data_IF_742573539116
#
_entry.id   IF_742573539116
#
_cell.length_a   1.000
_cell.length_b   1.000
_cell.length_c   1.000
_cell.angle_alpha   90.00
_cell.angle_beta   90.00
_cell.angle_gamma   90.00
#
_symmetry.space_group_name_H-M   'P 1'
#
loop_
_entity.id
_entity.type
_entity.pdbx_description
1 polymer ?
#
# COMPACT_ATOMS: atom_id res chain seq x y z
N UNK A 1 14.52 -13.55 -7.16
CA UNK A 1 14.46 -12.35 -6.19
C UNK A 1 13.87 -11.40 -7.04
N UNK A 2 12.40 -10.61 -7.11
CA UNK A 2 12.29 -10.01 -7.77
C UNK A 2 13.19 -8.24 -7.13
N UNK A 3 13.29 -7.43 -7.87
CA UNK A 3 13.85 -5.92 -7.45
C UNK A 3 13.47 -5.56 -6.71
N UNK A 4 13.67 -4.99 -5.30
CA UNK A 4 12.64 -4.86 -4.15
C UNK A 4 12.35 -2.98 -4.61
N UNK A 5 12.68 -2.30 -5.88
CA UNK A 5 12.54 -1.07 -6.23
C UNK A 5 11.88 -1.68 -7.63
N UNK A 6 10.95 -0.71 -8.14
CA UNK A 6 10.41 -0.84 -9.61
C UNK A 6 10.59 0.85 -10.08
N UNK A 7 10.90 1.12 -11.31
CA UNK A 7 11.05 2.39 -11.90
C UNK A 7 10.08 2.41 -13.29
N UNK A 8 9.27 3.81 -13.35
CA UNK A 8 8.33 3.53 -14.41
C UNK A 8 8.18 4.84 -15.11
N UNK A 9 8.01 5.41 -16.29
CA UNK A 9 8.45 6.40 -16.46
C UNK A 9 6.99 7.10 -16.63
N UNK A 10 7.48 8.95 -16.71
CA UNK A 10 5.59 9.46 -16.82
C UNK A 10 4.71 8.81 -17.81
N UNK A 11 3.49 8.76 -17.31
CA UNK A 11 2.78 8.10 -18.01
C UNK A 11 2.08 9.49 -19.10
N UNK A 12 2.23 9.49 -20.50
CA UNK A 12 2.00 10.40 -21.18
C UNK A 12 0.69 9.96 -22.06
N UNK A 13 0.23 8.75 -22.31
CA UNK A 13 -1.51 8.65 -22.67
C UNK A 13 -2.47 8.57 -22.10
N UNK A 14 -2.07 8.60 -20.31
CA UNK A 14 -2.95 8.88 -19.65
C UNK A 14 -2.99 9.77 -18.40
N UNK A 15 -3.82 9.20 -17.24
CA UNK A 15 -3.89 9.30 -15.83
C UNK A 15 -3.02 8.52 -15.37
N UNK A 16 -2.37 8.95 -14.10
CA UNK A 16 -2.02 8.24 -12.87
C UNK A 16 -2.85 8.60 -11.33
N UNK A 17 -3.06 7.16 -11.03
CA UNK A 17 -3.75 7.43 -9.43
C UNK A 17 -3.07 6.75 -8.79
N UNK A 18 -3.76 6.78 -7.81
CA UNK A 18 -3.00 5.98 -6.48
C UNK A 18 -4.01 5.73 -5.49
N UNK A 19 -4.05 4.69 -5.06
CA UNK A 19 -5.30 4.09 -3.98
C UNK A 19 -4.50 3.62 -2.74
N UNK A 20 -5.20 4.05 -1.68
CA UNK A 20 -4.79 3.65 -0.31
C UNK A 20 -5.32 1.75 0.01
N UNK A 21 -5.69 1.60 1.13
CA UNK A 21 -4.97 0.10 1.72
C UNK A 21 -6.28 -0.89 1.23
N UNK A 22 -6.10 -1.33 0.21
CA UNK A 22 -7.39 -2.14 -0.14
C UNK A 22 -8.39 -3.31 0.84
N UNK A 23 -7.87 -4.10 1.61
CA UNK A 23 -7.57 -5.06 2.59
C UNK A 23 -9.14 -6.00 1.95
N UNK A 24 -8.99 -6.10 0.46
CA UNK A 24 -9.88 -7.22 0.06
C UNK A 24 -11.54 -6.09 -0.13
N UNK A 25 -11.44 -4.92 -0.24
CA UNK A 25 -12.71 -3.71 -0.27
C UNK A 25 -12.49 -3.57 -1.95
N UNK A 26 -12.36 -4.47 -2.78
CA UNK A 26 -12.87 -4.31 -4.18
C UNK A 26 -13.93 -3.51 -4.88
N UNK A 27 -14.79 -3.83 -4.02
CA UNK A 27 -16.09 -3.66 -4.76
C UNK A 27 -15.93 -1.64 -4.39
N UNK A 28 -15.03 -1.29 -3.76
CA UNK A 28 -15.01 0.42 -3.07
C UNK A 28 -13.88 0.69 -4.36
N UNK A 29 -13.07 0.15 -4.74
CA UNK A 29 -12.24 0.15 -5.81
C UNK A 29 -13.09 0.47 -7.02
N UNK A 30 -14.05 -0.77 -7.89
CA UNK A 30 -14.70 -0.79 -8.96
C UNK A 30 -15.58 1.12 -9.15
N UNK A 31 -16.17 1.16 -8.23
CA UNK A 31 -16.95 2.39 -7.41
C UNK A 31 -16.11 3.64 -8.11
N UNK A 32 -14.90 4.00 -7.73
CA UNK A 32 -14.04 4.63 -7.51
C UNK A 32 -13.43 4.69 -9.13
N UNK A 33 -12.95 3.48 -9.61
CA UNK A 33 -12.42 3.45 -10.80
C UNK A 33 -13.87 4.04 -12.28
N UNK A 34 -14.99 3.53 -11.41
CA UNK A 34 -16.02 3.76 -12.26
C UNK A 34 -15.88 5.36 -12.16
N UNK A 35 -16.23 5.70 -11.42
CA UNK A 35 -16.35 7.26 -10.77
C UNK A 35 -15.65 8.56 -11.96
N UNK A 36 -14.11 7.78 -11.84
CA UNK A 36 -13.11 8.46 -12.82
C UNK A 36 -12.99 8.46 -13.81
N UNK A 37 -14.20 7.56 -14.95
CA UNK A 37 -13.98 7.34 -16.22
C UNK A 37 -12.54 6.12 -16.48
N UNK A 38 -12.26 5.28 -15.71
CA UNK A 38 -10.68 4.72 -15.80
C UNK A 38 -10.71 4.20 -17.03
N UNK A 39 -9.28 4.61 -17.66
CA UNK A 39 -9.47 3.82 -19.18
C UNK A 39 -7.98 2.62 -18.76
N UNK A 40 -8.63 1.47 -18.65
CA UNK A 40 -7.59 0.68 -18.62
C UNK A 40 -6.47 0.39 -19.58
N UNK A 41 -6.68 1.64 -20.81
CA UNK A 41 -5.42 1.01 -21.77
C UNK A 41 -4.19 1.96 -21.83
N UNK A 42 -4.99 3.08 -20.92
CA UNK A 42 -4.09 4.40 -20.85
C UNK A 42 -4.08 4.55 -19.42
N UNK A 43 -4.52 4.42 -18.55
CA UNK A 43 -3.90 4.84 -17.08
C UNK A 43 -3.42 3.85 -16.40
N UNK A 44 -3.43 4.10 -15.10
CA UNK A 44 -2.21 3.56 -14.24
C UNK A 44 -3.24 4.03 -12.87
N UNK A 45 -3.22 2.48 -11.63
CA UNK A 45 -3.29 2.83 -10.75
C UNK A 45 -2.00 2.44 -9.66
N UNK A 46 -1.66 2.98 -9.26
CA UNK A 46 -0.90 2.61 -8.12
C UNK A 46 -1.64 2.11 -6.54
N UNK A 47 -1.29 1.05 -6.17
CA UNK A 47 -1.26 0.80 -4.58
C UNK A 47 -0.20 1.12 -4.19
N UNK A 48 -0.72 1.34 -2.43
CA UNK A 48 0.62 1.88 -1.68
C UNK A 48 0.44 -0.16 -0.86
N UNK A 49 0.02 -0.96 -0.78
CA UNK A 49 -0.40 -1.77 -0.37
C UNK A 49 -1.29 -2.21 0.02
N UNK A 50 -0.86 -3.45 1.18
CA UNK A 50 -2.27 -4.24 1.91
C UNK A 50 -3.14 -4.31 1.11
N UNK A 51 -3.14 -4.94 0.08
CA UNK A 51 -3.89 -5.64 -0.73
C UNK A 51 -5.15 -6.77 -0.03
N UNK A 52 -4.69 -7.28 0.87
CA UNK A 52 -5.40 -8.50 1.68
C UNK A 52 -6.03 -8.52 3.01
N UNK A 53 -6.42 -9.30 3.71
CA UNK A 53 -6.79 -9.71 4.62
C UNK A 53 -7.77 -8.38 4.97
N UNK A 54 -8.49 -8.92 6.36
CA UNK A 54 -9.70 -7.86 6.71
C UNK A 54 -10.88 -7.75 6.19
N UNK A 55 -11.06 -7.59 4.76
CA UNK A 55 -11.93 -7.48 3.86
C UNK A 55 -12.12 -8.44 2.95
N UNK A 56 -13.99 -8.65 2.30
CA UNK A 56 -14.60 -9.93 1.78
C UNK A 56 -13.85 -10.40 0.50
N UNK A 57 -12.63 -9.81 -0.07
CA UNK A 57 -12.12 -10.21 -1.71
C UNK A 57 -11.15 -9.98 -1.71
N UNK A 58 -9.90 -10.79 -0.76
CA UNK A 58 -8.69 -10.49 -0.52
C UNK A 58 -7.81 -11.17 -1.78
N UNK A 59 -8.49 -12.43 -2.33
CA UNK A 59 -8.32 -13.03 -3.39
C UNK A 59 -8.43 -12.14 -5.00
N UNK A 60 -9.44 -11.43 -4.99
CA UNK A 60 -10.07 -10.65 -6.07
C UNK A 60 -8.75 -9.18 -6.12
N UNK A 61 -8.46 -8.60 -4.88
CA UNK A 61 -7.89 -7.56 -4.82
C UNK A 61 -6.55 -7.92 -5.10
N UNK A 62 -6.06 -9.11 -4.79
CA UNK A 62 -4.32 -9.65 -5.22
C UNK A 62 -4.03 -10.06 -6.45
N UNK A 63 -5.14 -10.55 -7.35
CA UNK A 63 -5.45 -10.51 -8.42
C UNK A 63 -5.33 -9.70 -9.63
N UNK A 64 -5.70 -8.45 -9.06
CA UNK A 64 -5.12 -7.23 -9.72
C UNK A 64 -3.92 -6.94 -10.08
N UNK A 65 -2.51 -8.06 -9.68
CA UNK A 65 -1.77 -7.64 -9.91
C UNK A 65 -1.46 -8.59 -11.38
N UNK A 66 -2.15 -8.74 -11.89
CA UNK A 66 -2.61 -9.50 -13.32
C UNK A 66 -2.77 -8.81 -14.38
N UNK A 67 -2.77 -7.39 -14.13
CA UNK A 67 -3.69 -6.44 -14.46
C UNK A 67 -2.65 -5.43 -15.18
N UNK A 68 -2.55 -5.33 -16.65
CA UNK A 68 -1.03 -4.58 -16.98
C UNK A 68 -1.35 -3.30 -16.31
N UNK A 69 -2.43 -2.38 -16.23
CA UNK A 69 -2.57 -1.31 -15.72
C UNK A 69 -2.42 -1.24 -13.97
N UNK A 70 -2.56 -2.17 -13.68
CA UNK A 70 -2.30 -2.16 -12.02
C UNK A 70 -0.95 -2.14 -11.36
N UNK A 71 -0.94 -1.26 -9.99
CA UNK A 71 0.91 -1.33 -9.96
C UNK A 71 0.63 -1.54 -8.69
N UNK A 72 1.68 -2.38 -7.65
CA UNK A 72 1.46 -2.21 -5.91
C UNK A 72 2.95 -2.40 -5.30
N UNK A 73 2.68 -1.74 -4.38
CA UNK A 73 4.08 -1.86 -3.42
C UNK A 73 3.66 -3.11 -2.58
N UNK A 74 4.37 -4.04 -2.01
CA UNK A 74 4.67 -4.79 -0.95
C UNK A 74 3.94 -3.58 0.47
N UNK A 75 2.71 -4.63 0.66
CA UNK A 75 2.14 -4.13 2.41
C UNK A 75 2.63 -4.85 4.09
N UNK A 76 2.29 -4.58 4.91
CA UNK A 76 3.09 -5.09 5.97
C UNK A 76 1.87 -6.87 5.71
N UNK A 77 0.72 -6.79 5.24
CA UNK A 77 -0.12 -8.12 5.60
C UNK A 77 0.59 -8.78 4.49
N UNK A 78 0.66 -8.28 3.19
CA UNK A 78 1.67 -9.04 2.16
C UNK A 78 3.21 -10.16 2.80
N UNK A 79 3.92 -9.08 3.20
CA UNK A 79 4.85 -9.79 3.95
C UNK A 79 4.60 -10.25 5.40
N UNK A 80 3.53 -10.15 6.14
CA UNK A 80 3.18 -11.32 7.29
C UNK A 80 2.46 -12.79 6.55
N UNK A 81 1.96 -12.43 5.51
CA UNK A 81 1.31 -13.66 4.76
C UNK A 81 2.90 -14.60 4.16
N UNK A 82 3.58 -13.82 3.07
CA UNK A 82 5.13 -14.57 2.69
C UNK A 82 5.59 -15.02 4.14
N UNK A 83 5.85 -14.31 5.35
CA UNK A 83 6.53 -14.83 6.28
C UNK A 83 6.51 -15.95 6.83
N UNK A 84 4.53 -16.13 7.41
CA UNK A 84 4.24 -17.49 7.42
C UNK A 84 4.22 -18.32 6.89
N UNK A 85 4.33 -18.62 5.59
CA UNK A 85 4.34 -19.40 4.73
C UNK A 85 5.11 -19.95 4.33
N UNK A 86 6.76 -19.16 4.19
CA UNK A 86 8.02 -19.18 4.47
C UNK A 86 8.19 -20.22 4.99
N UNK A 87 8.05 -20.20 6.69
CA UNK A 87 8.62 -20.59 7.97
C UNK A 87 7.81 -21.86 8.13
N UNK A 88 6.49 -22.21 7.69
CA UNK A 88 6.30 -22.93 7.94
C UNK A 88 6.35 -24.11 6.83
N UNK A 89 6.80 -23.79 5.36
CA UNK A 89 7.62 -24.83 4.14
C UNK A 89 8.65 -25.00 4.74
N UNK A 90 9.75 -24.35 5.19
CA UNK A 90 10.90 -24.92 5.45
C UNK A 90 10.85 -25.77 6.66
N UNK A 91 9.87 -25.10 7.79
CA UNK A 91 9.79 -26.64 8.68
C UNK A 91 9.24 -27.55 8.40
N UNK A 92 8.53 -28.05 7.51
CA UNK A 92 7.96 -29.35 6.72
C UNK A 92 6.53 -29.18 7.53
N UNK A 93 6.24 -28.41 7.85
CA UNK A 93 5.05 -28.61 8.87
C UNK A 93 4.05 -28.13 7.73
N UNK A 94 3.07 -28.65 6.98
CA UNK A 94 1.51 -27.86 6.99
C UNK A 94 0.59 -27.21 7.69
N UNK A 95 0.27 -26.20 8.04
CA UNK A 95 -0.11 -25.20 9.26
C UNK A 95 -1.43 -26.47 9.74
N UNK A 96 -0.51 -27.03 11.11
CA UNK A 96 -1.76 -27.54 11.79
C UNK A 96 -3.28 -25.73 12.18
N UNK A 97 -4.13 -26.23 11.67
CA UNK A 97 -5.25 -24.87 11.35
C UNK A 97 -5.62 -24.62 13.34
N UNK A 98 -5.20 -25.95 14.20
CA UNK A 98 -5.50 -25.03 16.28
C UNK A 98 -4.86 -24.86 16.62
N UNK A 99 -3.28 -24.35 15.81
CA UNK A 99 -2.23 -23.46 16.19
C UNK A 99 -2.14 -22.16 15.76
N UNK A 100 -3.07 -21.85 15.02
CA UNK A 100 -2.80 -20.70 14.14
C UNK A 100 -3.00 -19.15 14.88
N UNK A 101 -4.01 -19.74 15.57
CA UNK A 101 -4.33 -18.47 15.99
C UNK A 101 -3.28 -17.33 17.08
N UNK A 102 -1.87 -18.08 17.29
CA UNK A 102 -0.78 -17.58 17.67
C UNK A 102 0.09 -16.63 16.80
N UNK A 103 -0.18 -16.17 15.55
CA UNK A 103 0.26 -15.85 14.72
C UNK A 103 0.10 -14.44 14.29
N UNK A 104 0.65 -13.66 13.82
CA UNK A 104 0.74 -11.91 13.63
C UNK A 104 -0.44 -12.26 12.47
N UNK A 105 -0.02 -13.00 11.02
CA UNK A 105 -0.65 -12.78 10.01
C UNK A 105 -2.26 -13.77 10.37
N UNK A 106 -2.49 -14.23 11.24
CA UNK A 106 -4.17 -14.69 11.38
C UNK A 106 -4.59 -13.82 11.82
N UNK A 107 -3.98 -13.33 13.43
CA UNK A 107 -3.91 -12.08 14.44
C UNK A 107 -4.86 -10.80 13.47
N UNK A 108 -4.01 -10.66 12.25
CA UNK A 108 -4.65 -9.31 11.49
C UNK A 108 -5.32 -9.36 10.18
N UNK A 109 -6.50 -10.84 9.98
CA UNK A 109 -7.53 -10.82 9.43
C UNK A 109 -6.79 -12.33 8.34
N UNK A 110 -6.02 -12.54 8.24
CA UNK A 110 -5.43 -13.66 7.07
C UNK A 110 -6.34 -14.96 6.78
N UNK A 111 -7.41 -15.04 8.15
CA UNK A 111 -8.28 -16.35 8.41
C UNK A 111 -8.53 -17.01 6.68
N UNK A 112 -8.78 -15.91 5.69
CA UNK A 112 -9.54 -16.12 4.32
C UNK A 112 -8.75 -17.05 3.85
N UNK A 113 -7.47 -17.56 3.76
CA UNK A 113 -6.25 -18.46 3.14
C UNK A 113 -7.30 -19.69 3.78
N UNK A 114 -7.41 -20.20 4.74
CA UNK A 114 -8.18 -21.18 5.25
C UNK A 114 -9.02 -21.93 4.24
N UNK A 115 -9.71 -21.35 3.00
CA UNK A 115 -10.69 -22.17 2.35
C UNK A 115 -9.55 -22.08 1.40
N UNK A 116 -8.44 -22.22 0.58
CA UNK A 116 -7.81 -22.66 -0.03
C UNK A 116 -6.90 -23.57 0.28
N UNK A 117 -7.02 -24.83 1.56
CA UNK A 117 -6.81 -25.55 2.32
C UNK A 117 -6.71 -26.62 1.72
N UNK A 118 -6.07 -27.43 0.93
CA UNK A 118 -6.21 -29.15 0.63
C UNK A 118 -6.31 -29.88 1.85
N UNK A 119 -7.23 -30.69 2.72
CA UNK A 119 -6.91 -30.90 4.01
C UNK A 119 -6.91 -32.55 3.53
N UNK A 120 -7.66 -33.28 2.35
CA UNK A 120 -6.94 -34.45 2.01
C UNK A 120 -5.48 -34.56 1.72
N UNK A 121 -4.86 -33.47 1.15
CA UNK A 121 -3.50 -33.22 0.29
C UNK A 121 -2.44 -33.04 1.08
N UNK A 122 -2.96 -32.23 2.38
CA UNK A 122 -2.23 -31.91 3.28
C UNK A 122 -1.35 -30.02 2.53
N UNK A 123 -2.25 -29.45 1.33
CA UNK A 123 -1.55 -28.77 1.06
C UNK A 123 -2.19 -27.55 0.53
N UNK A 124 -1.65 -26.53 0.18
CA UNK A 124 -2.60 -25.16 -0.31
C UNK A 124 -3.12 -25.42 -1.73
N UNK A 125 -4.39 -25.26 -2.65
CA UNK A 125 -4.12 -25.05 -3.65
C UNK A 125 -3.36 -24.25 -4.78
N UNK A 126 -3.50 -24.24 -6.02
CA UNK A 126 -2.48 -24.27 -7.10
C UNK A 126 -2.79 -22.46 -6.95
N UNK A 127 -4.38 -22.42 -7.07
CA UNK A 127 -4.76 -20.95 -6.80
C UNK A 127 -3.85 -19.90 -5.58
N UNK A 128 -3.77 -20.41 -4.20
CA UNK A 128 -3.02 -20.12 -3.59
C UNK A 128 -1.68 -19.87 -3.31
N UNK A 129 -0.99 -20.63 -4.08
CA UNK A 129 0.52 -20.62 -4.64
C UNK A 129 0.57 -20.02 -5.60
N UNK A 130 -0.19 -19.66 -6.35
CA UNK A 130 -0.06 -18.34 -7.58
C UNK A 130 -0.26 -17.06 -6.63
N UNK A 131 -1.04 -17.00 -5.69
CA UNK A 131 -1.31 -15.96 -4.43
C UNK A 131 0.37 -15.43 -4.43
N UNK A 132 0.88 -16.09 -3.66
CA UNK A 132 2.26 -16.30 -3.06
C UNK A 132 3.24 -15.27 -3.94
N UNK A 133 3.11 -16.45 -4.95
CA UNK A 133 3.92 -15.85 -6.26
C UNK A 133 3.72 -14.59 -6.03
N UNK A 134 2.47 -13.95 -6.65
CA UNK A 134 2.04 -12.15 -7.19
C UNK A 134 2.65 -11.44 -5.44
N UNK A 135 2.50 -12.28 -4.57
CA UNK A 135 2.83 -10.91 -3.19
C UNK A 135 3.97 -11.18 -3.05
N UNK A 136 5.35 -12.27 -3.56
CA UNK A 136 6.20 -12.30 -3.59
C UNK A 136 7.58 -11.36 -4.77
N UNK A 137 6.84 -10.91 -5.69
CA UNK A 137 7.14 -9.86 -6.87
C UNK A 137 7.00 -8.81 -6.33
N UNK A 138 5.50 -8.70 -5.34
CA UNK A 138 5.92 -6.95 -5.05
C UNK A 138 7.16 -6.67 -5.01
N UNK A 139 7.63 -4.99 -5.38
CA UNK A 139 8.08 -3.99 -5.02
C UNK A 139 8.20 -3.33 -3.78
N UNK A 140 8.89 -2.69 -2.83
CA UNK A 140 8.93 -2.16 -1.63
C UNK A 140 8.92 -0.81 -1.88
N UNK A 141 8.99 0.29 -3.09
CA UNK A 141 9.40 1.13 -3.88
C UNK A 141 9.15 1.04 -5.15
N UNK A 142 8.36 2.28 -5.91
CA UNK A 142 7.48 2.63 -7.20
C UNK A 142 8.47 3.71 -7.12
N UNK A 143 8.75 4.50 -8.09
CA UNK A 143 9.29 5.28 -8.19
C UNK A 143 8.54 5.43 -10.07
N UNK A 144 7.89 6.74 -10.11
CA UNK A 144 7.59 6.92 -11.38
C UNK A 144 7.87 8.47 -11.92
N UNK A 145 8.22 8.65 -12.68
CA UNK A 145 8.98 9.70 -13.75
C UNK A 145 9.95 10.55 -12.86
N UNK A 146 10.29 11.64 -13.26
CA UNK A 146 11.50 12.37 -13.66
C UNK A 146 10.75 13.85 -12.82
N UNK A 147 12.13 14.71 -12.36
CA UNK A 147 11.75 15.86 -12.40
C UNK A 147 10.78 16.18 -11.80
N UNK A 148 10.04 17.68 -11.60
CA UNK A 148 8.82 18.13 -11.48
C UNK A 148 7.60 16.88 -11.42
N UNK A 149 7.62 16.19 -12.36
CA UNK A 149 6.47 15.12 -12.28
C UNK A 149 6.71 13.39 -11.39
N UNK A 150 8.17 13.71 -10.89
CA UNK A 150 8.92 12.74 -9.82
C UNK A 150 7.51 12.33 -8.93
N UNK A 151 7.19 10.94 -8.59
CA UNK A 151 6.67 10.42 -7.32
C UNK A 151 6.85 9.36 -6.97
N UNK A 152 6.92 9.02 -5.55
CA UNK A 152 7.32 7.33 -5.43
C UNK A 152 5.83 7.35 -4.61
N UNK A 153 5.69 5.86 -4.53
CA UNK A 153 4.76 4.98 -3.90
C UNK A 153 5.32 3.82 -3.11
N UNK A 154 5.10 3.80 -1.62
CA UNK A 154 5.34 3.48 -0.40
C UNK A 154 4.34 2.86 0.01
N UNK A 155 4.59 1.79 1.10
CA UNK A 155 3.41 1.19 1.95
C UNK A 155 3.56 2.50 3.05
N UNK A 156 4.51 2.35 4.26
CA UNK A 156 4.44 3.09 5.02
C UNK A 156 5.28 4.64 5.56
N UNK A 157 6.68 4.97 5.45
CA UNK A 157 7.47 5.35 5.64
C UNK A 157 9.03 5.48 5.47
N UNK A 158 9.37 6.74 4.56
CA UNK A 158 10.52 6.67 4.16
C UNK A 158 11.43 7.25 5.18
N UNK A 159 11.45 7.39 6.65
CA UNK A 159 12.01 7.65 7.62
C UNK A 159 13.74 6.86 8.09
N UNK A 160 14.57 7.39 8.45
CA UNK A 160 15.66 7.51 8.84
C UNK A 160 15.55 6.75 10.42
N UNK A 161 16.30 6.12 10.72
CA UNK A 161 16.68 5.50 12.33
C UNK A 161 16.70 6.79 13.09
N UNK A 162 16.52 7.02 14.11
CA UNK A 162 16.09 8.28 15.01
C UNK A 162 17.72 8.41 15.97
N UNK A 163 18.78 9.31 15.14
CA UNK A 163 19.07 10.30 16.11
C UNK A 163 18.46 10.83 16.82
N UNK A 164 17.51 11.53 16.63
CA UNK A 164 16.91 12.50 17.71
C UNK A 164 15.39 12.38 17.73
N UNK A 165 14.41 12.05 18.97
CA UNK A 165 12.96 11.57 18.58
C UNK A 165 11.87 13.34 18.05
N UNK A 166 12.77 14.15 18.31
CA UNK A 166 11.70 15.19 17.96
C UNK A 166 11.41 15.67 16.65
N UNK A 167 12.50 15.55 15.77
CA UNK A 167 12.71 15.76 14.30
C UNK A 167 12.93 14.31 13.78
N UNK A 168 12.29 14.49 13.00
CA UNK A 168 12.11 12.70 11.84
C UNK A 168 12.83 13.30 10.62
N UNK A 169 14.40 12.48 10.31
CA UNK A 169 14.20 12.68 9.24
C UNK A 169 14.06 11.76 8.12
N UNK A 170 13.86 11.73 6.99
CA UNK A 170 13.55 11.11 5.51
C UNK A 170 14.44 10.52 4.75
N UNK A 171 14.26 9.81 3.96
CA UNK A 171 15.21 9.24 3.19
C UNK A 171 14.79 10.47 1.67
N UNK A 172 15.72 10.90 1.22
CA UNK A 172 15.77 11.77 0.37
C UNK A 172 15.81 10.98 -1.46
N UNK A 173 15.63 11.87 -2.38
CA UNK A 173 15.41 11.23 -3.92
C UNK A 173 16.46 10.40 -4.27
N UNK A 174 17.76 11.15 -3.79
CA UNK A 174 19.17 10.63 -4.43
C UNK A 174 19.78 9.41 -3.28
N UNK A 175 19.14 9.05 -2.24
CA UNK A 175 19.27 7.87 -1.46
C UNK A 175 18.24 6.73 -2.40
N UNK A 176 17.14 6.98 -2.62
CA UNK A 176 16.68 6.10 -3.08
C UNK A 176 17.22 5.51 -4.46
N UNK A 177 17.54 6.57 -5.44
CA UNK A 177 18.08 6.28 -6.65
C UNK A 177 19.47 5.80 -6.17
N UNK A 178 20.07 5.42 -5.39
CA UNK A 178 21.52 4.54 -5.17
C UNK A 178 21.21 3.51 -4.42
N UNK A 179 19.93 3.25 -3.72
CA UNK A 179 19.09 2.55 -3.33
C UNK A 179 18.63 1.25 -4.79
N UNK A 180 18.07 2.13 -6.09
CA UNK A 180 18.28 1.65 -7.38
C UNK A 180 18.90 0.96 -8.15
N UNK A 181 20.78 1.69 -8.16
CA UNK A 181 21.48 1.52 -8.87
C UNK A 181 22.20 0.37 -7.83
N UNK A 182 22.26 0.25 -6.25
CA UNK A 182 23.10 -0.96 -5.80
C UNK A 182 21.85 -2.49 -5.92
N UNK A 183 21.02 -2.10 -6.52
CA UNK A 183 19.61 -3.03 -6.37
C UNK A 183 19.38 -3.66 -5.06
N UNK A 184 19.64 -3.39 -3.95
CA UNK A 184 19.50 -3.51 -2.60
C UNK A 184 19.06 -2.29 -1.76
N UNK A 185 18.00 -3.26 -0.75
CA UNK A 185 17.51 -2.25 0.44
C UNK A 185 17.75 -2.95 1.72
N UNK A 186 18.37 -2.03 2.64
CA UNK A 186 18.75 -2.92 4.32
C UNK A 186 17.59 -3.38 4.80
N UNK A 187 17.72 -4.50 5.41
CA UNK A 187 16.04 -5.40 5.84
C UNK A 187 15.94 -4.37 7.39
N UNK A 188 16.85 -3.50 7.77
CA UNK A 188 16.13 -2.13 8.36
C UNK A 188 15.14 -1.15 7.61
N UNK A 189 15.75 -0.83 6.24
CA UNK A 189 14.64 0.29 5.41
C UNK A 189 13.63 -0.22 5.47
N UNK A 190 13.95 -1.77 4.61
CA UNK A 190 12.68 -2.39 4.63
C UNK A 190 11.42 -2.83 5.64
N UNK A 191 12.11 -3.10 6.86
CA UNK A 191 11.30 -3.10 8.06
C UNK A 191 10.42 -1.37 7.81
N UNK A 192 11.20 -0.43 7.83
CA UNK A 192 10.69 1.23 7.99
C UNK A 192 9.50 1.59 6.91
N UNK A 193 9.94 1.06 5.81
CA UNK A 193 9.10 0.73 4.84
C UNK A 193 7.67 0.08 4.55
N UNK A 194 7.48 -0.80 5.40
CA UNK A 194 6.17 -1.87 5.79
C UNK A 194 5.60 -1.16 7.23
N UNK A 195 6.24 -0.58 8.31
CA UNK A 195 5.69 -0.66 9.53
C UNK A 195 6.05 0.54 10.42
N UNK A 196 6.77 1.62 9.78
CA UNK A 196 7.28 2.86 10.67
C UNK A 196 5.50 3.71 10.62
N UNK A 197 5.49 4.07 11.64
CA UNK A 197 4.42 4.98 12.34
C UNK A 197 4.92 6.27 12.61
N UNK A 198 6.07 6.54 12.39
CA UNK A 198 6.55 7.94 13.23
C UNK A 198 6.32 8.97 12.45
N UNK A 199 5.42 9.44 11.19
CA UNK A 199 5.38 10.31 10.45
C UNK A 199 3.67 10.40 11.31
N UNK A 200 2.95 9.33 10.77
CA UNK A 200 1.66 9.80 10.58
C UNK A 200 0.89 9.09 11.88
N UNK A 201 1.60 8.57 13.37
CA UNK A 201 1.37 8.18 14.08
C UNK A 201 0.08 9.68 14.84
N UNK A 202 0.84 10.71 14.87
CA UNK A 202 -0.07 11.78 15.74
C UNK A 202 -1.23 12.53 15.28
N UNK A 203 -2.13 11.97 15.25
CA UNK A 203 -3.06 12.77 14.65
C UNK A 203 -3.39 14.78 15.32
N UNK A 204 -3.16 14.97 16.25
CA UNK A 204 -2.98 15.90 16.98
C UNK A 204 -1.91 17.05 17.11
N UNK A 205 -0.61 16.31 16.12
CA UNK A 205 0.32 17.18 15.56
C UNK A 205 0.27 17.60 14.05
N UNK A 206 -0.63 17.88 13.48
CA UNK A 206 -0.82 17.85 12.29
C UNK A 206 -0.53 19.26 11.88
N UNK A 207 0.15 20.27 12.66
CA UNK A 207 0.45 21.44 12.81
C UNK A 207 2.05 21.01 12.45
N UNK A 208 2.37 19.90 12.50
CA UNK A 208 4.18 19.89 11.90
C UNK A 208 4.18 19.48 10.93
N UNK A 209 4.40 20.83 9.94
CA UNK A 209 5.05 20.73 8.63
C UNK A 209 4.02 19.84 7.18
N UNK A 210 3.12 20.34 6.81
CA UNK A 210 2.46 20.21 5.40
C UNK A 210 3.29 20.92 4.44
N UNK A 211 4.26 21.06 4.75
CA UNK A 211 5.57 21.60 3.73
C UNK A 211 6.33 20.09 2.98
N UNK A 212 6.77 20.35 1.71
CA UNK A 212 7.30 18.96 1.10
C UNK A 212 9.17 19.30 1.63
N UNK A 213 9.28 18.28 1.75
CA UNK A 213 10.65 18.19 2.20
C UNK A 213 11.44 18.24 1.09
N UNK A 214 12.47 19.02 1.43
CA UNK A 214 13.42 19.43 -0.10
C UNK A 214 13.90 18.40 -0.46
N UNK A 215 14.20 17.87 -1.68
CA UNK A 215 14.89 16.72 -1.97
C UNK A 215 14.32 15.51 -2.21
N UNK A 216 12.76 15.59 -1.84
CA UNK A 216 12.54 14.77 -1.52
C UNK A 216 11.00 14.83 -2.58
N UNK A 217 10.68 14.00 -3.51
CA UNK A 217 9.44 14.36 -4.09
C UNK A 217 8.44 13.32 -3.41
N UNK A 218 7.07 13.98 -3.94
CA UNK A 218 5.55 13.46 -3.37
C UNK A 218 5.79 11.94 -3.18
N UNK A 219 5.56 11.56 -1.95
CA UNK A 219 5.03 10.14 -1.78
C UNK A 219 4.09 9.53 -1.04
N UNK A 220 3.49 8.75 -2.24
CA UNK A 220 2.44 8.43 -1.76
C UNK A 220 2.27 6.71 -0.72
N UNK A 221 1.85 6.93 0.28
CA UNK A 221 1.78 5.93 1.47
C UNK A 221 0.37 5.28 2.31
N UNK A 222 0.34 4.61 2.87
CA UNK A 222 -0.48 3.78 3.63
C UNK A 222 -1.12 3.44 4.67
N UNK A 223 -0.71 2.57 5.02
CA UNK A 223 -0.04 1.50 6.53
C UNK A 223 -1.21 2.37 7.98
N UNK A 224 -0.94 3.75 8.29
CA UNK A 224 -1.74 4.74 9.31
C UNK A 224 -2.64 5.24 9.13
N UNK A 225 -3.91 4.11 9.16
CA UNK A 225 -5.39 5.07 8.72
C UNK A 225 -5.86 6.20 9.39
N UNK A 226 -6.32 7.17 8.56
CA UNK A 226 -7.21 8.33 9.32
C UNK A 226 -8.62 8.51 8.36
N UNK A 227 -9.14 9.37 9.13
CA UNK A 227 -10.23 10.06 8.59
C UNK A 227 -10.38 10.90 7.05
N UNK A 228 -9.53 10.72 7.00
CA UNK A 228 -9.17 11.51 5.60
C UNK A 228 -7.16 11.95 5.32
N UNK A 229 -7.11 11.85 3.51
CA UNK A 229 -5.46 12.08 3.55
C UNK A 229 -4.89 13.06 4.59
N UNK A 230 -3.79 12.63 4.53
CA UNK A 230 -2.91 13.80 5.58
C UNK A 230 -1.82 13.84 4.29
N UNK A 231 -0.46 14.99 4.42
CA UNK A 231 0.63 15.15 4.44
C UNK A 231 1.86 15.69 5.36
N UNK A 232 2.49 15.00 5.60
CA UNK A 232 4.15 15.50 6.68
C UNK A 232 4.74 15.16 5.60
N UNK A 233 5.49 16.03 5.47
CA UNK A 233 6.63 16.48 4.83
C UNK A 233 6.68 15.74 3.12
N UNK A 234 7.30 15.25 2.71
CA UNK A 234 6.77 14.92 1.42
C UNK A 234 5.77 13.91 1.12
N UNK A 235 5.48 12.88 2.07
CA UNK A 235 4.24 12.10 2.56
C UNK A 235 2.99 12.25 2.72
N UNK A 236 2.05 11.72 0.93
CA UNK A 236 1.18 11.69 1.24
C UNK A 236 0.49 10.10 1.72
N UNK A 237 -0.41 10.46 3.00
CA UNK A 237 -0.99 9.37 3.44
C UNK A 237 -2.31 9.42 3.06
N UNK A 238 -2.83 7.87 2.06
CA UNK A 238 -4.02 7.89 2.03
C UNK A 238 -5.07 6.94 2.34
N UNK A 239 -4.75 6.35 3.13
CA UNK A 239 -5.15 5.03 3.78
C UNK A 239 -6.07 5.79 4.56
N UNK A 240 -7.66 5.32 4.30
CA UNK A 240 -8.59 6.04 4.98
C UNK A 240 -9.37 4.59 5.59
N UNK A 241 -8.95 3.88 6.02
CA UNK A 241 -9.53 2.87 6.88
C UNK A 241 -10.82 1.88 5.80
N UNK A 242 -10.64 1.58 4.39
CA UNK A 242 -11.43 1.11 3.85
C UNK A 242 -12.13 0.02 4.54
N UNK A 243 -11.56 -0.84 5.19
CA UNK A 243 -12.42 -2.35 5.76
C UNK A 243 -13.11 -1.88 6.63
N UNK A 244 -12.45 -0.92 7.43
CA UNK A 244 -13.28 -0.13 8.70
C UNK A 244 -14.72 -0.07 7.99
N UNK A 245 -14.94 0.83 7.65
CA UNK A 245 -16.37 1.10 6.87
C UNK A 245 -17.28 0.05 6.16
N UNK A 246 -17.05 -1.40 6.54
CA UNK A 246 -17.99 -2.40 6.75
C UNK A 246 -19.07 -2.17 7.80
N UNK A 247 -18.00 -1.93 9.00
CA UNK A 247 -18.38 -2.43 10.10
C UNK A 247 -18.99 -0.68 10.79
N UNK A 248 -17.99 0.14 10.35
CA UNK A 248 -17.70 1.64 11.35
C UNK A 248 -18.69 2.32 10.29
N UNK A 249 -18.87 3.93 11.36
CA UNK A 249 -19.71 5.04 10.29
C UNK A 249 -19.26 5.55 9.11
N UNK A 250 -19.36 6.23 7.82
CA UNK A 250 -19.10 6.77 7.51
C UNK A 250 -17.93 7.79 7.46
N UNK A 251 -17.14 7.57 8.37
CA UNK A 251 -15.96 8.61 8.89
C UNK A 251 -14.68 7.74 8.07
N UNK A 252 -14.56 6.06 7.52
CA UNK A 252 -13.81 5.57 7.02
C UNK A 252 -14.34 4.92 5.60
N UNK A 253 -13.48 4.93 4.78
CA UNK A 253 -13.54 4.49 3.00
C UNK A 253 -11.89 4.20 2.61
N UNK A 254 -12.40 3.73 1.37
CA UNK A 254 -11.86 3.54 0.47
C UNK A 254 -10.63 5.25 -0.22
N UNK A 255 -9.62 5.71 -0.63
CA UNK A 255 -9.55 6.86 -0.90
C UNK A 255 -8.65 6.75 -2.42
N UNK A 256 -9.13 7.07 -3.56
CA UNK A 256 -8.19 7.32 -4.78
C UNK A 256 -7.89 8.94 -5.29
N UNK A 257 -6.94 8.44 -4.97
CA UNK A 257 -5.76 10.24 -5.42
C UNK A 257 -5.61 10.28 -6.99
N UNK A 258 -5.88 11.48 -7.26
CA UNK A 258 -5.98 11.94 -8.88
C UNK A 258 -5.12 12.50 -8.89
N UNK A 259 -3.40 12.56 -9.30
CA UNK A 259 -2.80 13.03 -9.50
C UNK A 259 -2.59 14.41 -9.96
N UNK A 260 -3.10 13.88 -11.45
CA UNK A 260 -2.69 15.28 -12.29
C UNK A 260 -3.79 16.67 -11.73
N UNK A 261 -4.95 16.23 -10.90
CA UNK A 261 -6.18 17.38 -10.98
C UNK A 261 -5.70 17.63 -9.05
N UNK A 262 -4.71 16.46 -8.73
CA UNK A 262 -4.56 16.93 -6.91
C UNK A 262 -5.92 16.89 -6.32
N UNK A 263 -6.22 16.21 -6.48
CA UNK A 263 -7.62 15.54 -5.82
C UNK A 263 -7.93 13.77 -5.15
N UNK A 264 -8.49 14.18 -4.02
CA UNK A 264 -9.06 12.73 -3.98
C UNK A 264 -10.36 12.08 -3.78
N UNK A 265 -10.60 11.41 -4.32
CA UNK A 265 -12.32 10.62 -3.87
C UNK A 265 -12.13 9.72 -3.06
N UNK A 266 -13.54 9.81 -2.41
CA UNK A 266 -13.53 8.65 -1.12
C UNK A 266 -15.10 8.31 -1.50
N UNK A 267 -14.83 6.91 -1.18
CA UNK A 267 -16.35 5.59 -0.96
C UNK A 267 -15.96 4.85 0.21
N UNK A 268 -17.74 4.80 0.84
CA UNK A 268 -17.33 3.60 1.57
C UNK A 268 -18.87 2.73 1.86
N UNK A 269 -18.67 1.20 2.41
CA UNK A 269 -19.63 0.57 2.78
C UNK A 269 -21.37 1.06 2.91
N UNK A 270 -21.24 2.31 3.70
CA UNK A 270 -21.89 2.51 5.06
C UNK A 270 -22.64 4.03 3.84
N UNK A 271 -21.74 4.65 3.18
CA UNK A 271 -21.91 5.62 1.97
C UNK A 271 -21.61 5.62 0.53
N UNK A 272 -22.67 4.67 -0.09
CA UNK A 272 -22.26 4.89 -1.52
C UNK A 272 -21.83 5.77 -2.39
N UNK A 273 -22.42 6.83 -2.09
CA UNK A 273 -21.82 8.25 -3.08
C UNK A 273 -20.47 7.77 -3.09
N UNK A 274 -19.53 8.66 -4.16
CA UNK A 274 -18.53 9.05 -4.04
C UNK A 274 -17.98 10.34 -3.96
N UNK A 275 -17.33 10.67 -2.51
CA UNK A 275 -17.39 12.18 -2.42
C UNK A 275 -15.89 12.41 -2.98
N UNK A 276 -15.45 14.09 -3.48
CA UNK A 276 -14.76 14.68 -4.23
C UNK A 276 -14.02 15.86 -3.33
N UNK A 277 -12.84 15.56 -3.50
CA UNK A 277 -12.40 16.91 -2.71
C UNK A 277 -10.83 17.44 -3.28
N UNK A 278 -10.49 18.29 -2.84
CA UNK A 278 -9.44 18.99 -3.48
C UNK A 278 -8.49 18.98 -2.47
N UNK A 279 -6.86 18.43 -2.79
CA UNK A 279 -6.11 18.27 -1.79
C UNK A 279 -5.09 18.30 -3.03
N UNK A 280 -4.54 20.42 -2.34
CA UNK A 280 -3.08 20.85 -3.01
C UNK A 280 -2.27 20.07 -2.06
N UNK A 281 -1.24 19.97 -2.73
CA UNK A 281 0.26 19.03 -1.87
C UNK A 281 0.97 19.70 -1.81
N UNK A 282 1.46 20.66 -0.89
CA UNK A 282 2.11 21.96 -0.42
C UNK A 282 3.53 21.84 -1.06
N UNK A 283 4.43 22.08 -1.71
CA UNK A 283 5.16 22.43 -2.08
C UNK A 283 6.05 22.90 -1.79
N UNK A 284 7.26 22.64 -1.47
CA UNK A 284 8.68 23.43 -1.74
C UNK A 284 8.58 24.99 -1.72
N UNK A 285 8.91 25.71 -0.96
CA UNK A 285 9.32 27.30 -1.48
C UNK A 285 10.65 27.59 -1.60
#
# INVERSE_FOLDING_TARGET
>A
MSSPLQKLANNNAGNDYVIGDLHGCIDLLERLLLEVNFNKNTDRLFSVGDLIDRGPASLACINLLTEPWFYAVQGNHENMMLAYFQENLIAGQLPYWDSLEDSDFFYNGGEWVKDYFQADQQCMTAEFNHVLALARDLPTVIIVGEGNQRFHVIHAELTRPKRNPTSPQVWLDHDIDQWFINETVSADIETRLLWSRTLMSREDDIQFNRKQQVGLSTTFCGHTFARKPRQVLSHVCIDTGAYLSINCDNLYGLTLFDIRNSQYLLTSYQNKEVIKHDFPISQSV
#
